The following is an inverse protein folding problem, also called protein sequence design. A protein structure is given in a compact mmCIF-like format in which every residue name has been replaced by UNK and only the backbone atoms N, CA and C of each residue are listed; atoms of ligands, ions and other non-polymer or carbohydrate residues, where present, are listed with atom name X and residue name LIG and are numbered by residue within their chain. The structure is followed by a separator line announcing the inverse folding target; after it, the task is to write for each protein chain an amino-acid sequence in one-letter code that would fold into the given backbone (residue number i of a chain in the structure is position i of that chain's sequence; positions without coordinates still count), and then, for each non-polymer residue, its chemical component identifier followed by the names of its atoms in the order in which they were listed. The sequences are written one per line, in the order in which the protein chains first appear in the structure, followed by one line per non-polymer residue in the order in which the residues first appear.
data_IF_407822058703
#
_entry.id   IF_407822058703
#
_cell.length_a   1.000
_cell.length_b   1.000
_cell.length_c   1.000
_cell.angle_alpha   90.00
_cell.angle_beta   90.00
_cell.angle_gamma   90.00
#
_symmetry.space_group_name_H-M   'P 1'
#
loop_
_entity.id
_entity.type
_entity.pdbx_description
1 polymer ?
#
# COMPACT_ATOMS: atom_id res chain seq x y z
N UNK A 1 -8.19 4.28 -0.73
CA UNK A 1 -6.86 3.42 -0.49
C UNK A 1 -6.15 4.00 -1.73
N UNK A 2 -4.29 3.63 -1.13
CA UNK A 2 -3.80 4.25 -2.13
C UNK A 2 -3.09 2.94 -3.03
N UNK A 3 -3.09 3.04 -4.20
CA UNK A 3 -3.00 1.75 -5.37
C UNK A 3 -1.99 2.22 -6.28
N UNK A 4 -1.27 1.56 -7.17
CA UNK A 4 -0.02 2.05 -7.97
C UNK A 4 -0.37 0.88 -9.12
N UNK A 5 0.16 1.07 -10.38
CA UNK A 5 -0.17 0.53 -11.82
C UNK A 5 -1.46 0.22 -12.35
N UNK A 6 -2.63 -0.52 -12.48
CA UNK A 6 -4.11 -0.59 -12.64
C UNK A 6 -4.28 -0.84 -11.44
N UNK A 7 -4.39 -0.21 -10.21
CA UNK A 7 -4.91 0.28 -9.50
C UNK A 7 -5.01 -1.38 -8.12
N UNK A 8 -4.31 -2.28 -8.90
CA UNK A 8 -4.30 -3.62 -8.48
C UNK A 8 -3.28 -3.73 -7.24
N UNK A 9 -1.99 -3.32 -6.87
CA UNK A 9 -1.29 -3.41 -5.65
C UNK A 9 -1.24 -2.27 -5.25
N UNK A 10 -0.85 -2.00 -3.74
CA UNK A 10 -0.16 -1.01 -2.78
C UNK A 10 1.39 -0.81 -3.00
N UNK A 11 1.07 0.76 -2.87
CA UNK A 11 3.21 0.77 -3.01
C UNK A 11 3.88 0.07 -1.92
N UNK A 12 4.89 -0.40 -2.56
CA UNK A 12 6.17 -0.89 -2.23
C UNK A 12 7.03 -0.77 -2.54
N UNK A 13 8.04 -1.76 -2.04
CA UNK A 13 9.60 -1.19 -2.40
C UNK A 13 10.87 -1.65 -1.46
N UNK A 14 12.32 -2.47 -1.84
CA UNK A 14 12.84 -3.22 -1.16
C UNK A 14 13.33 -2.32 0.04
N UNK A 15 14.10 -3.36 0.58
CA UNK A 15 14.69 -2.43 2.43
C UNK A 15 15.56 -2.04 1.46
N UNK A 16 16.13 -0.98 1.52
CA UNK A 16 17.34 -0.02 1.14
C UNK A 16 18.23 0.48 1.93
N UNK A 17 19.55 0.17 2.41
CA UNK A 17 20.38 0.86 3.08
C UNK A 17 20.47 2.28 3.35
N UNK A 18 19.78 3.14 2.37
CA UNK A 18 19.97 4.67 2.02
C UNK A 18 18.84 5.53 3.21
N UNK A 19 18.30 4.26 3.25
CA UNK A 19 17.11 5.07 4.37
C UNK A 19 17.32 4.54 6.05
N UNK A 20 17.39 5.86 6.47
CA UNK A 20 17.79 5.32 8.16
C UNK A 20 16.63 4.43 9.12
N UNK A 21 15.84 4.34 8.60
CA UNK A 21 14.96 3.51 8.96
C UNK A 21 13.88 2.86 7.83
N UNK A 22 13.13 1.84 8.51
CA UNK A 22 12.27 1.06 7.71
C UNK A 22 10.82 1.97 7.05
N UNK A 23 10.47 2.55 8.25
CA UNK A 23 9.40 4.10 7.89
C UNK A 23 10.29 5.36 6.80
N UNK A 24 11.02 5.16 7.04
CA UNK A 24 11.95 6.09 6.26
C UNK A 24 11.76 6.04 4.98
N UNK A 25 11.94 4.72 4.15
CA UNK A 25 11.86 3.83 3.40
C UNK A 25 10.88 3.68 2.53
N UNK A 26 9.52 3.16 3.39
CA UNK A 26 8.39 3.14 3.47
C UNK A 26 7.81 4.70 2.78
N UNK A 27 7.92 5.81 3.60
CA UNK A 27 7.75 7.27 3.01
C UNK A 27 8.46 7.79 1.49
N UNK A 28 9.37 7.38 1.62
CA UNK A 28 10.51 7.62 0.19
C UNK A 28 9.46 7.10 -1.30
N UNK A 29 9.49 5.47 -0.64
CA UNK A 29 9.03 4.76 -2.21
C UNK A 29 7.65 5.15 -2.08
N UNK A 30 6.58 5.03 -1.41
CA UNK A 30 5.18 6.11 -1.90
C UNK A 30 4.88 7.24 -2.16
N UNK A 31 6.32 8.12 -1.43
CA UNK A 31 5.89 8.99 -2.13
C UNK A 31 6.44 9.10 -3.70
N UNK A 32 7.44 8.61 -3.99
CA UNK A 32 8.01 8.26 -5.49
C UNK A 32 7.46 7.58 -6.26
N UNK A 33 6.23 6.39 -5.75
CA UNK A 33 5.12 6.02 -6.42
C UNK A 33 4.11 6.60 -6.86
N UNK A 34 3.88 7.37 -5.67
CA UNK A 34 1.72 8.04 -6.07
C UNK A 34 2.02 9.65 -5.70
N UNK A 35 3.48 10.15 -5.69
CA UNK A 35 3.86 11.84 -5.73
C UNK A 35 2.97 12.05 -3.87
N UNK A 36 2.28 11.25 -3.39
CA UNK A 36 2.00 11.67 -1.82
C UNK A 36 2.67 11.39 -0.79
N UNK A 37 3.16 12.47 -0.08
CA UNK A 37 4.05 12.52 1.29
C UNK A 37 3.07 11.50 2.43
N UNK A 38 3.22 10.76 3.10
CA UNK A 38 2.66 10.19 4.03
C UNK A 38 2.78 11.08 5.74
N UNK A 39 1.72 11.72 6.35
CA UNK A 39 1.87 12.17 7.72
C UNK A 39 1.81 10.91 8.77
N UNK A 40 1.02 10.37 9.12
CA UNK A 40 1.10 8.96 10.03
C UNK A 40 1.31 8.47 9.48
N UNK A 41 2.21 7.28 10.29
CA UNK A 41 2.47 5.47 9.72
C UNK A 41 2.89 4.87 10.71
N UNK A 42 2.04 3.65 11.01
CA UNK A 42 1.62 2.76 12.02
C UNK A 42 2.19 1.46 11.38
N UNK A 43 3.18 0.70 11.96
CA UNK A 43 3.13 -1.02 11.92
C UNK A 43 2.13 -1.91 11.84
N UNK A 44 1.75 -2.75 11.03
CA UNK A 44 0.68 -3.28 11.42
C UNK A 44 1.33 -4.97 11.45
N UNK A 45 1.76 -5.79 10.10
CA UNK A 45 2.40 -7.11 10.20
C UNK A 45 3.12 -7.17 9.60
N UNK A 46 3.63 -8.20 10.08
CA UNK A 46 5.16 -9.04 9.31
C UNK A 46 4.49 -10.05 9.10
N UNK A 47 5.19 -10.26 7.27
CA UNK A 47 4.62 -11.60 6.88
C UNK A 47 6.44 -12.01 6.26
N UNK A 48 5.96 -13.26 6.65
CA UNK A 48 7.51 -13.99 6.48
C UNK A 48 7.25 -15.49 6.01
N UNK A 49 6.02 -15.54 5.32
CA UNK A 49 5.57 -16.88 4.97
C UNK A 49 5.87 -17.07 3.79
N UNK A 50 6.41 -18.68 3.32
CA UNK A 50 7.58 -19.10 2.45
C UNK A 50 6.98 -19.37 1.21
N UNK A 51 5.46 -19.17 1.11
CA UNK A 51 4.98 -19.57 -0.82
C UNK A 51 4.17 -18.12 -1.05
N UNK A 52 4.72 -16.58 -0.30
CA UNK A 52 3.54 -15.45 -1.01
C UNK A 52 3.92 -15.26 -2.26
N UNK A 53 5.27 -15.42 -2.49
CA UNK A 53 5.47 -14.51 -4.15
C UNK A 53 5.68 -15.85 -5.00
N UNK A 54 4.95 -16.62 -4.86
CA UNK A 54 4.30 -17.36 -6.30
C UNK A 54 5.53 -18.67 -5.85
N UNK A 55 4.71 -20.34 -5.86
CA UNK A 55 5.38 -21.34 -5.79
C UNK A 55 6.64 -21.66 -7.03
N UNK A 56 7.12 -20.85 -7.89
CA UNK A 56 7.84 -20.94 -8.14
C UNK A 56 9.59 -20.13 -8.11
N UNK A 57 9.80 -19.16 -7.02
CA UNK A 57 10.49 -18.54 -6.59
C UNK A 57 10.23 -18.95 -5.00
N UNK A 58 11.40 -19.77 -5.11
CA UNK A 58 12.24 -20.53 -3.79
C UNK A 58 12.85 -19.24 -3.17
N UNK A 59 12.52 -18.11 -2.95
CA UNK A 59 13.25 -17.12 -2.11
C UNK A 59 12.42 -16.69 -0.92
N UNK A 60 12.90 -16.98 0.26
CA UNK A 60 12.22 -16.41 1.49
C UNK A 60 12.58 -14.88 1.12
N UNK A 61 10.75 -14.17 1.65
CA UNK A 61 10.76 -13.31 1.82
C UNK A 61 10.44 -12.98 2.70
N UNK A 62 10.56 -11.42 3.80
CA UNK A 62 9.99 -10.81 4.47
C UNK A 62 9.60 -9.72 3.98
N UNK A 63 7.98 -9.35 4.32
CA UNK A 63 7.22 -7.97 4.43
C UNK A 63 6.91 -7.53 5.08
N UNK A 64 7.01 -6.01 5.48
CA UNK A 64 6.32 -5.38 6.17
C UNK A 64 4.90 -4.61 6.42
N UNK A 65 3.83 -4.97 6.68
CA UNK A 65 2.97 -3.77 6.34
C UNK A 65 2.61 -2.37 7.13
N UNK A 66 1.90 -1.73 6.78
CA UNK A 66 1.96 -0.29 7.30
C UNK A 66 0.34 -0.12 6.44
N UNK A 67 0.11 0.57 8.35
CA UNK A 67 -0.98 1.81 7.73
C UNK A 67 -0.57 3.26 7.75
N UNK A 68 -1.08 4.28 6.32
CA UNK A 68 -0.42 5.49 6.64
C UNK A 68 -1.45 6.41 6.24
N UNK A 69 -1.66 7.86 6.47
CA UNK A 69 -2.71 8.54 6.47
C UNK A 69 -1.67 9.25 5.33
N UNK A 70 -2.42 9.97 4.13
CA UNK A 70 -1.83 11.14 3.41
C UNK A 70 -3.16 12.20 3.37
N UNK A 71 -2.98 13.30 2.65
CA UNK A 71 -3.99 14.19 2.83
C UNK A 71 -3.78 14.76 0.92
N UNK A 72 -5.54 14.68 0.55
CA UNK A 72 -5.38 14.53 -0.80
C UNK A 72 -5.04 15.15 -1.31
N UNK A 73 -4.92 16.88 -1.38
CA UNK A 73 -4.42 18.15 -2.27
C UNK A 73 -2.47 17.85 -1.97
N UNK A 74 -1.66 17.08 -1.30
CA UNK A 74 -0.49 17.34 -1.59
C UNK A 74 -0.11 16.53 -2.62
N UNK A 75 -0.65 15.76 -3.83
CA UNK A 75 -0.03 14.99 -4.83
C UNK A 75 0.47 16.18 -5.10
N UNK A 76 1.79 16.11 -5.84
CA UNK A 76 2.99 16.63 -6.64
C UNK A 76 2.33 16.77 -8.00
N UNK A 77 1.52 16.54 -8.92
CA UNK A 77 1.53 16.77 -10.50
C UNK A 77 0.91 15.31 -10.39
N UNK A 78 0.73 14.84 -10.18
CA UNK A 78 -0.25 13.22 -10.77
C UNK A 78 -1.37 13.54 -11.32
N UNK A 79 -1.46 13.99 -12.53
CA UNK A 79 -2.73 13.83 -13.61
C UNK A 79 -3.41 12.17 -13.55
N UNK A 80 -2.84 10.87 -12.92
CA UNK A 80 -2.91 10.00 -12.52
C UNK A 80 -3.77 9.28 -11.68
N UNK A 81 -3.79 9.72 -10.80
CA UNK A 81 -4.80 9.80 -9.37
C UNK A 81 -6.15 10.14 -9.56
N UNK A 82 -6.89 9.03 -9.73
CA UNK A 82 -8.11 8.91 -9.95
C UNK A 82 -8.84 7.94 -8.18
N UNK A 83 -9.67 9.16 -7.76
CA UNK A 83 -10.33 9.25 -6.01
C UNK A 83 -11.06 7.98 -6.49
N UNK A 84 -11.23 6.98 -6.16
CA UNK A 84 -12.32 5.68 -5.87
C UNK A 84 -13.09 5.27 -4.78
N UNK A 85 -14.14 5.37 -5.09
CA UNK A 85 -14.60 4.60 -3.49
C UNK A 85 -13.97 3.71 -2.62
N UNK A 86 -14.06 3.45 -1.44
CA UNK A 86 -13.36 2.51 -0.78
C UNK A 86 -13.64 0.99 -0.70
N UNK A 87 -15.22 0.84 -1.24
CA UNK A 87 -16.01 -0.34 -1.73
C UNK A 87 -15.73 -0.75 -2.91
N UNK A 88 -15.23 0.08 -3.68
CA UNK A 88 -14.42 -0.71 -5.06
C UNK A 88 -13.57 -1.56 -4.89
N UNK A 89 -12.65 -1.45 -3.64
CA UNK A 89 -11.62 -2.65 -3.17
C UNK A 89 -11.80 -3.30 -2.50
N UNK A 90 -12.77 -3.06 -1.45
CA UNK A 90 -13.21 -3.71 -0.14
C UNK A 90 -14.66 -3.73 -0.50
N UNK A 91 -15.36 -4.66 -1.34
CA UNK A 91 -17.21 -4.81 -1.69
C UNK A 91 -17.78 -5.64 -0.61
N UNK A 92 -17.09 -6.12 0.45
CA UNK A 92 -17.55 -7.24 1.43
C UNK A 92 -17.49 -6.52 2.74
N UNK A 93 -17.40 -4.86 2.53
CA UNK A 93 -17.16 -3.79 4.05
C UNK A 93 -18.70 -3.21 3.88
N UNK A 94 -19.36 -3.30 2.62
CA UNK A 94 -20.59 -2.52 2.14
C UNK A 94 -22.05 -3.31 3.22
N UNK A 95 -21.98 -2.79 4.44
CA UNK A 95 -23.26 -3.36 5.01
C UNK A 95 -24.37 -1.96 5.01
N UNK A 96 -24.48 -1.51 4.08
CA UNK A 96 -25.17 -0.15 4.30
C UNK A 96 -26.85 -0.72 3.89
N UNK A 97 -26.80 -1.69 2.94
CA UNK A 97 -27.87 -2.19 2.40
C UNK A 97 -28.36 -3.72 2.61
N UNK A 98 -27.49 -3.99 4.06
CA UNK A 98 -27.24 -5.81 4.09
C UNK A 98 -26.33 -6.23 4.29
N UNK A 99 -25.91 -7.86 4.54
CA UNK A 99 -25.16 -7.97 4.00
C UNK A 99 -24.41 -8.42 2.65
N UNK A 100 -23.40 -7.65 2.10
CA UNK A 100 -22.68 -7.93 0.83
C UNK A 100 -22.31 -9.38 0.39
N UNK A 101 -22.97 -9.25 -1.22
CA UNK A 101 -22.97 -10.91 -1.70
C UNK A 101 -21.05 -11.15 -1.99
N UNK A 102 -20.66 -12.16 -1.49
CA UNK A 102 -19.34 -12.50 -1.41
C UNK A 102 -18.89 -12.73 -2.66
#
# INVERSE_FOLDING_TARGET
VLTVGHADTLPSGPFALEHRSLQSGLRGWVEQQTGHALGYIEQLYTFADRDRIGTERHQRVISISYLALTRKEQATNSAACGWQSWYEYFPWEDHRFGTPPV
#
